data_IF_213168101154
#
_entry.id   IF_213168101154
#
_cell.length_a   1.000
_cell.length_b   1.000
_cell.length_c   1.000
_cell.angle_alpha   90.00
_cell.angle_beta   90.00
_cell.angle_gamma   90.00
#
_symmetry.space_group_name_H-M   'P 1'
#
loop_
_entity.id
_entity.type
_entity.pdbx_description
1 polymer ?
#
# COMPACT_ATOMS: atom_id res chain seq x y z
N UNK A 1 -13.75 17.05 14.19
CA UNK A 1 -13.05 15.24 13.58
C UNK A 1 -11.79 15.69 13.37
N UNK A 2 -10.25 14.99 13.59
CA UNK A 2 -9.42 15.17 12.58
C UNK A 2 -9.48 14.97 11.66
N UNK A 3 -8.67 15.69 10.80
CA UNK A 3 -8.69 15.32 9.48
C UNK A 3 -7.29 15.30 8.73
N UNK A 4 -6.53 14.59 8.26
CA UNK A 4 -5.34 13.69 7.49
C UNK A 4 -4.97 14.68 6.71
N UNK A 5 -4.07 15.92 6.57
CA UNK A 5 -3.64 16.53 5.61
C UNK A 5 -2.42 15.89 4.43
N UNK A 6 -2.21 16.51 3.09
CA UNK A 6 -1.40 16.36 2.78
C UNK A 6 0.57 16.82 2.91
N UNK A 7 -0.31 18.15 3.58
CA UNK A 7 0.90 18.96 3.99
C UNK A 7 1.51 18.46 5.22
N UNK A 8 0.69 17.86 6.04
CA UNK A 8 1.17 16.78 7.41
C UNK A 8 2.16 15.67 6.77
N UNK A 9 1.17 15.09 5.85
CA UNK A 9 1.95 13.71 5.52
C UNK A 9 3.49 14.11 5.33
N UNK A 10 3.31 15.17 4.08
CA UNK A 10 5.14 16.00 3.77
C UNK A 10 5.95 16.28 4.46
N UNK A 11 5.42 16.73 5.73
CA UNK A 11 6.21 17.04 6.58
C UNK A 11 6.64 16.10 7.40
N UNK A 12 5.84 15.54 8.01
CA UNK A 12 6.62 14.16 9.11
C UNK A 12 7.28 13.11 7.95
N UNK A 13 7.30 12.61 6.75
CA UNK A 13 7.66 11.76 6.18
C UNK A 13 9.69 12.53 5.76
N UNK A 14 9.46 13.82 5.26
CA UNK A 14 10.48 14.11 5.23
C UNK A 14 11.62 14.48 6.33
N UNK A 15 10.86 14.08 7.50
CA UNK A 15 11.37 14.57 8.78
C UNK A 15 12.21 13.27 9.41
N UNK A 16 11.54 11.91 8.58
CA UNK A 16 11.28 11.01 9.18
C UNK A 16 12.37 10.52 8.11
N UNK A 17 13.71 10.07 8.64
CA UNK A 17 14.70 9.10 7.95
C UNK A 17 14.62 8.21 8.79
N UNK A 18 14.11 7.23 8.23
CA UNK A 18 14.22 5.62 8.57
C UNK A 18 15.70 5.42 8.39
N UNK A 19 16.54 5.68 9.29
CA UNK A 19 17.85 5.35 8.89
C UNK A 19 17.60 3.29 9.14
N UNK A 20 17.81 2.78 8.20
CA UNK A 20 17.51 1.37 7.83
C UNK A 20 19.27 1.03 8.16
N UNK A 21 19.97 0.54 9.32
CA UNK A 21 20.91 -0.37 9.38
C UNK A 21 20.37 -1.35 8.23
N UNK A 22 22.28 -1.80 7.70
CA UNK A 22 22.73 -2.33 6.81
C UNK A 22 21.69 -3.96 6.71
N UNK A 23 20.23 -3.91 6.49
CA UNK A 23 19.86 -5.28 6.08
C UNK A 23 19.84 -6.55 6.38
N UNK A 24 20.53 -6.93 7.60
CA UNK A 24 20.96 -8.60 6.93
C UNK A 24 19.36 -9.27 6.73
N UNK A 25 18.95 -9.11 6.46
CA UNK A 25 17.37 -9.98 6.25
C UNK A 25 17.62 -10.82 5.60
N UNK A 26 18.16 -12.33 5.82
CA UNK A 26 18.48 -13.07 5.18
C UNK A 26 17.28 -14.26 4.45
N UNK A 27 15.60 -13.31 4.76
CA UNK A 27 14.55 -13.61 3.67
C UNK A 27 14.17 -13.54 2.01
N UNK A 28 12.80 -12.95 1.94
CA UNK A 28 12.45 -12.90 0.47
C UNK A 28 12.25 -10.88 1.13
N UNK A 29 12.86 -10.33 -0.21
CA UNK A 29 12.26 -8.98 -0.05
C UNK A 29 11.43 -8.36 -1.29
N UNK A 30 10.32 -7.45 -0.49
CA UNK A 30 9.79 -6.47 -2.11
C UNK A 30 9.64 -5.48 -1.13
N UNK A 31 9.17 -4.71 -2.18
CA UNK A 31 9.09 -3.24 -2.46
C UNK A 31 7.67 -2.71 -3.10
N UNK A 32 6.64 -1.71 -2.00
CA UNK A 32 5.34 -1.44 -2.96
C UNK A 32 5.67 0.23 -2.62
N UNK A 33 4.66 0.51 -3.28
CA UNK A 33 4.58 2.75 -3.31
C UNK A 33 3.34 2.35 -2.96
N UNK A 34 3.13 3.49 -2.49
CA UNK A 34 1.94 4.09 -1.53
C UNK A 34 1.78 5.32 -2.33
N UNK A 35 1.20 5.55 -3.20
CA UNK A 35 1.10 6.35 -4.29
C UNK A 35 -0.08 7.12 -3.97
N UNK A 36 0.50 8.78 -3.62
CA UNK A 36 -0.55 9.90 -3.52
C UNK A 36 -1.02 10.56 -4.44
N UNK A 37 -2.18 11.29 -4.78
CA UNK A 37 -2.72 12.19 -5.31
C UNK A 37 -3.87 13.00 -5.08
N UNK A 38 -3.46 14.26 -5.24
CA UNK A 38 -4.56 15.59 -4.78
C UNK A 38 -5.77 15.64 -5.72
N UNK A 39 -6.64 15.36 -5.66
CA UNK A 39 -7.88 15.18 -6.37
C UNK A 39 -9.33 16.04 -5.78
N UNK A 40 -9.50 16.85 -6.77
CA UNK A 40 -11.18 17.71 -6.12
C UNK A 40 -10.89 18.45 -4.66
N UNK A 41 -9.31 18.56 -4.35
CA UNK A 41 -9.51 18.58 -2.58
C UNK A 41 -9.30 18.04 -1.61
N UNK A 42 -9.32 16.61 -2.31
CA UNK A 42 -9.14 15.10 -1.60
C UNK A 42 -7.75 14.72 -1.52
N UNK A 43 -7.34 14.16 -0.57
CA UNK A 43 -6.18 13.47 -0.97
C UNK A 43 -6.59 11.37 -1.02
N UNK A 44 -6.12 11.12 -2.08
CA UNK A 44 -6.52 9.85 -2.49
C UNK A 44 -4.97 8.90 -3.10
N UNK A 45 -5.16 7.33 -3.02
CA UNK A 45 -4.19 6.82 -2.76
C UNK A 45 -4.60 5.52 -3.74
N UNK A 46 -3.52 4.84 -4.43
CA UNK A 46 -3.91 4.17 -5.73
C UNK A 46 -3.51 2.93 -5.36
N UNK A 47 -4.27 2.17 -5.68
CA UNK A 47 -4.15 0.12 -5.45
C UNK A 47 -4.16 -0.28 -6.95
N UNK A 48 -3.96 -1.34 -6.93
CA UNK A 48 -3.91 -2.46 -8.46
C UNK A 48 -4.98 -3.23 -7.57
N UNK A 49 -5.95 -3.62 -8.74
CA UNK A 49 -6.67 -5.36 -8.47
C UNK A 49 -5.59 -6.20 -9.27
N UNK A 50 -5.27 -7.20 -8.85
CA UNK A 50 -4.30 -8.27 -9.25
C UNK A 50 -5.45 -8.88 -10.61
N UNK A 51 -4.53 -8.98 -11.40
CA UNK A 51 -5.26 -10.03 -12.27
C UNK A 51 -5.58 -11.34 -11.66
N UNK A 52 -7.00 -11.99 -12.25
CA UNK A 52 -7.36 -13.33 -12.59
C UNK A 52 -5.98 -14.60 -12.55
N UNK A 53 -5.30 -15.51 -11.82
CA UNK A 53 -4.47 -16.18 -12.40
C UNK A 53 -4.39 -17.61 -11.28
N UNK A 54 -4.46 -18.68 -12.24
CA UNK A 54 -4.75 -20.14 -11.98
C UNK A 54 -3.65 -20.64 -10.54
N UNK A 55 -3.81 -20.70 -9.54
CA UNK A 55 -2.96 -20.95 -8.62
C UNK A 55 -1.94 -19.90 -7.97
N UNK A 56 -2.42 -18.77 -7.86
CA UNK A 56 -2.13 -17.54 -7.36
C UNK A 56 -3.50 -17.01 -5.80
N UNK A 57 -2.86 -17.69 -4.88
CA UNK A 57 -3.91 -16.98 -3.50
C UNK A 57 -3.97 -15.42 -3.56
N UNK A 58 -3.52 -14.45 -4.15
CA UNK A 58 -3.80 -13.16 -4.18
C UNK A 58 -4.25 -12.56 -5.53
N UNK A 59 -4.90 -13.88 -6.31
CA UNK A 59 -5.65 -13.53 -7.58
C UNK A 59 -6.69 -12.60 -7.50
N UNK A 60 -7.20 -11.47 -7.85
CA UNK A 60 -8.32 -10.62 -7.45
C UNK A 60 -7.85 -9.66 -6.19
N UNK A 61 -7.06 -9.86 -5.57
CA UNK A 61 -6.66 -9.36 -4.31
C UNK A 61 -6.08 -7.93 -4.60
N UNK A 62 -6.70 -6.99 -3.67
CA UNK A 62 -6.66 -5.18 -3.33
C UNK A 62 -5.11 -5.24 -3.66
N UNK A 63 -3.84 -4.38 -3.96
CA UNK A 63 -2.62 -4.11 -3.28
C UNK A 63 -2.13 -2.91 -3.73
N UNK A 64 -1.31 -2.35 -2.94
CA UNK A 64 -0.25 -1.41 -3.37
C UNK A 64 0.57 -2.05 -4.61
N UNK A 65 0.84 -1.34 -5.68
CA UNK A 65 1.79 -1.67 -7.01
C UNK A 65 3.25 -1.92 -5.79
N UNK A 66 3.89 -3.14 -6.91
CA UNK A 66 5.07 -3.19 -6.14
C UNK A 66 5.29 -5.12 -6.23
N UNK A 67 6.93 -5.32 -6.01
CA UNK A 67 6.86 -6.87 -5.79
C UNK A 67 8.04 -7.18 -5.65
N UNK A 68 8.66 -7.96 -5.81
CA UNK A 68 10.22 -8.16 -5.45
C UNK A 68 10.85 -7.91 -5.91
N UNK A 69 12.28 -7.67 -5.16
CA UNK A 69 13.36 -7.39 -5.35
C UNK A 69 14.19 -8.34 -6.61
N UNK A 70 14.92 -7.80 -7.56
CA UNK A 70 15.46 -8.42 -8.71
C UNK A 70 17.19 -7.97 -8.31
N UNK A 71 17.62 -8.99 -8.79
CA UNK A 71 19.64 -8.60 -8.52
C UNK A 71 19.96 -6.90 -9.37
N UNK A 72 19.19 -6.71 -10.16
CA UNK A 72 19.63 -5.51 -10.93
C UNK A 72 19.19 -4.12 -10.16
N UNK A 73 17.90 -4.70 -9.21
CA UNK A 73 17.62 -2.87 -8.15
C UNK A 73 19.09 -2.60 -7.43
N UNK A 74 18.99 -1.48 -7.41
CA UNK A 74 20.63 -1.24 -6.50
C UNK A 74 19.88 -0.71 -5.36
N UNK A 75 18.78 -0.67 -5.12
CA UNK A 75 17.65 -0.59 -3.68
C UNK A 75 16.30 -0.74 -3.55
N UNK A 76 15.81 -0.95 -2.16
CA UNK A 76 13.97 -1.06 -2.38
C UNK A 76 13.08 -0.25 -3.29
N UNK A 77 13.68 0.82 -2.76
CA UNK A 77 13.22 1.81 -3.51
C UNK A 77 13.13 1.98 -4.65
N UNK A 78 14.13 1.47 -5.53
CA UNK A 78 14.04 0.65 -7.20
C UNK A 78 13.68 0.35 -7.18
N UNK A 79 13.11 -1.22 -6.69
CA UNK A 79 12.14 -2.16 -6.31
C UNK A 79 10.88 -1.56 -6.88
N UNK A 80 10.21 -0.73 -6.01
CA UNK A 80 9.41 0.03 -5.77
C UNK A 80 8.67 0.72 -7.16
N UNK A 81 10.11 1.27 -7.16
CA UNK A 81 9.43 2.60 -8.70
C UNK A 81 9.52 1.79 -10.06
N UNK A 82 10.22 0.55 -10.24
CA UNK A 82 10.54 -0.32 -11.68
C UNK A 82 8.80 -0.83 -11.15
N UNK A 83 8.58 -1.61 -10.16
CA UNK A 83 7.43 -2.24 -10.01
C UNK A 83 6.44 -1.93 -10.82
N UNK A 84 6.05 -0.14 -10.09
CA UNK A 84 4.88 0.36 -10.26
C UNK A 84 5.30 0.75 -11.90
N UNK A 85 5.91 1.39 -12.35
CA UNK A 85 6.28 1.82 -13.82
C UNK A 85 5.47 0.23 -14.43
N UNK A 86 6.00 -0.65 -14.21
CA UNK A 86 5.76 -1.99 -14.79
C UNK A 86 4.50 -2.58 -14.88
N UNK A 87 3.88 -2.23 -13.39
CA UNK A 87 2.09 -2.42 -13.25
C UNK A 87 1.21 -1.76 -13.90
N UNK A 88 1.58 -0.47 -13.98
CA UNK A 88 0.91 0.84 -13.65
C UNK A 88 0.81 2.03 -15.19
N UNK A 89 2.52 1.64 -15.57
CA UNK A 89 2.63 2.34 -16.76
C UNK A 89 3.32 3.99 -16.14
N UNK A 90 3.11 4.51 -14.78
CA UNK A 90 3.51 5.39 -13.61
C UNK A 90 4.85 5.42 -13.93
N UNK A 91 5.98 6.21 -14.49
CA UNK A 91 6.96 6.79 -14.06
C UNK A 91 7.37 7.34 -12.77
N UNK A 92 7.21 6.59 -12.01
CA UNK A 92 7.34 7.75 -10.23
C UNK A 92 8.59 8.84 -10.44
N UNK A 93 9.72 8.22 -11.10
CA UNK A 93 10.90 9.12 -11.03
C UNK A 93 10.76 10.23 -11.57
N UNK A 94 9.73 10.42 -12.30
CA UNK A 94 9.43 11.27 -13.69
C UNK A 94 8.36 12.39 -13.32
N UNK A 95 7.37 11.55 -12.83
CA UNK A 95 6.05 12.38 -12.23
C UNK A 95 5.50 12.46 -11.08
N UNK A 96 6.23 11.81 -10.12
CA UNK A 96 5.96 12.52 -8.66
C UNK A 96 7.06 12.60 -7.53
N UNK A 97 6.90 12.92 -6.93
CA UNK A 97 7.66 14.05 -5.38
C UNK A 97 8.19 12.75 -4.45
N UNK A 98 9.37 12.13 -4.48
CA UNK A 98 9.22 11.07 -3.22
C UNK A 98 9.03 11.86 -1.97
N UNK A 99 8.17 11.07 -1.14
CA UNK A 99 8.17 11.94 0.26
C UNK A 99 8.79 11.53 1.47
N UNK A 100 9.48 10.09 1.43
CA UNK A 100 9.83 8.97 2.41
C UNK A 100 8.97 7.71 2.37
N UNK A 101 9.79 7.08 3.68
CA UNK A 101 9.48 6.01 3.61
C UNK A 101 8.75 5.45 4.96
N UNK A 102 8.09 4.42 5.49
CA UNK A 102 7.48 3.69 6.44
C UNK A 102 8.23 2.99 6.83
N UNK A 103 7.77 2.23 8.16
CA UNK A 103 8.33 1.26 8.63
C UNK A 103 7.59 -0.12 7.93
N UNK A 104 9.36 -1.07 7.49
CA UNK A 104 8.80 -2.09 6.97
C UNK A 104 8.34 -3.03 8.08
N UNK A 105 7.32 -3.82 7.02
CA UNK A 105 6.41 -5.37 7.22
C UNK A 105 6.87 -6.60 7.24
N UNK A 106 6.60 -7.00 8.39
CA UNK A 106 7.25 -8.49 7.99
C UNK A 106 5.84 -9.55 8.28
N UNK A 107 6.02 -10.40 6.76
CA UNK A 107 5.21 -11.15 6.82
C UNK A 107 5.80 -12.81 6.22
N UNK A 108 4.51 -14.08 6.66
CA UNK A 108 4.88 -15.07 6.32
C UNK A 108 3.97 -15.67 5.37
N UNK A 109 3.96 -15.88 3.92
CA UNK A 109 3.34 -16.33 3.49
C UNK A 109 3.17 -17.75 3.43
N UNK A 110 1.95 -17.82 4.12
CA UNK A 110 1.09 -18.83 4.32
C UNK A 110 2.26 -20.71 3.40
N UNK A 111 1.59 -20.75 1.32
CA UNK A 111 2.58 -20.80 0.86
C UNK A 111 3.92 -21.26 0.74
N UNK A 112 4.80 -20.23 1.21
CA UNK A 112 6.37 -20.53 0.74
C UNK A 112 6.78 -21.01 2.40
N UNK A 113 6.14 -20.32 3.33
CA UNK A 113 6.69 -20.77 4.58
C UNK A 113 7.95 -19.73 5.01
N UNK A 114 8.35 -18.92 3.91
CA UNK A 114 9.36 -18.10 3.84
C UNK A 114 9.29 -16.64 4.38
N UNK A 115 10.42 -16.21 5.16
CA UNK A 115 9.96 -14.73 5.70
C UNK A 115 9.89 -13.77 4.57
N UNK A 116 9.09 -12.88 4.77
CA UNK A 116 9.48 -11.86 3.78
C UNK A 116 9.07 -10.55 4.38
N UNK A 117 9.79 -9.46 4.14
CA UNK A 117 9.93 -7.95 4.33
C UNK A 117 9.41 -7.49 3.35
N UNK A 118 8.28 -6.31 3.28
CA UNK A 118 7.75 -5.41 2.53
C UNK A 118 8.13 -4.06 2.76
N UNK A 119 9.15 -3.65 1.83
CA UNK A 119 9.58 -1.96 2.26
C UNK A 119 8.15 -0.86 1.24
N UNK A 120 7.24 -0.64 1.93
CA UNK A 120 6.51 0.79 1.62
C UNK A 120 7.19 1.93 1.28
N UNK A 121 7.34 2.60 0.32
CA UNK A 121 7.99 4.15 -0.23
C UNK A 121 6.58 4.80 -0.59
N UNK A 122 6.53 6.07 0.36
CA UNK A 122 5.59 7.04 -0.59
C UNK A 122 5.83 8.16 -1.37
N UNK A 123 5.06 8.15 -2.08
CA UNK A 123 4.61 9.12 -3.35
C UNK A 123 4.11 10.10 -3.06
N UNK A 124 4.00 11.65 -4.09
CA UNK A 124 2.82 12.13 -4.31
C UNK A 124 3.28 12.36 -5.83
N UNK A 125 2.20 12.43 -6.32
CA UNK A 125 2.16 11.99 -7.87
C UNK A 125 1.87 13.83 -8.28
N UNK A 126 2.66 14.82 -9.24
CA UNK A 126 2.75 15.83 -9.60
C UNK A 126 1.40 16.32 -10.41
N UNK A 127 1.08 15.71 -11.36
CA UNK A 127 -0.16 15.34 -12.21
C UNK A 127 -1.46 14.46 -11.51
N UNK A 128 -2.50 14.54 -11.21
CA UNK A 128 -3.39 13.83 -10.52
C UNK A 128 -3.90 12.78 -11.20
N UNK A 129 -3.99 13.53 -12.87
CA UNK A 129 -4.26 12.21 -13.82
C UNK A 129 -3.27 11.72 -14.51
N UNK A 130 -2.50 10.74 -14.09
CA UNK A 130 -1.09 10.35 -15.02
C UNK A 130 -2.00 9.39 -16.19
N UNK A 131 -1.07 9.17 -17.23
CA UNK A 131 -1.47 7.87 -18.48
C UNK A 131 -1.13 6.43 -17.10
N UNK A 132 -2.15 5.94 -17.69
CA UNK A 132 -2.53 4.67 -17.20
C UNK A 132 -1.61 3.50 -18.25
N UNK A 133 -1.31 2.43 -18.13
CA UNK A 133 -0.33 1.65 -19.00
C UNK A 133 -0.78 0.37 -18.48
N UNK A 134 -1.52 -0.91 -17.89
CA UNK A 134 -1.45 -1.80 -17.46
C UNK A 134 -0.91 -2.88 -17.83
N UNK A 135 -0.14 -4.10 -17.62
CA UNK A 135 0.25 -5.18 -17.55
C UNK A 135 -0.77 -5.84 -17.43
N UNK A 136 0.00 -7.54 -18.16
CA UNK A 136 -1.15 -8.48 -17.89
C UNK A 136 -1.03 -8.99 -16.37
N UNK A 137 -0.64 -8.28 -15.13
CA UNK A 137 -0.95 -8.62 -13.90
C UNK A 137 -1.36 -8.12 -13.33
N UNK A 138 -2.37 -6.51 -13.50
CA UNK A 138 -3.19 -5.99 -13.40
C UNK A 138 -4.18 -5.95 -13.85
N UNK A 139 -5.40 -6.09 -13.45
CA UNK A 139 -6.69 -5.87 -13.73
C UNK A 139 -7.42 -4.15 -13.65
N UNK A 140 -7.13 -4.04 -13.26
CA UNK A 140 -7.48 -2.37 -12.53
C UNK A 140 -6.60 -2.33 -11.37
N UNK A 141 -7.53 -0.32 -11.47
CA UNK A 141 -6.89 0.61 -10.52
C UNK A 141 -8.18 1.07 -9.82
N UNK A 142 -7.70 0.78 -8.58
CA UNK A 142 -8.48 1.82 -7.77
C UNK A 142 -8.27 3.37 -6.89
N UNK A 143 -8.44 4.47 -7.05
CA UNK A 143 -8.29 5.33 -6.05
C UNK A 143 -9.33 5.30 -5.00
N UNK A 144 -8.61 4.89 -3.79
CA UNK A 144 -9.41 5.22 -2.57
C UNK A 144 -8.98 6.96 -1.94
N UNK A 145 -10.74 7.08 -1.35
CA UNK A 145 -10.65 8.30 -0.20
C UNK A 145 -9.22 8.06 1.01
N UNK A 146 -7.87 8.32 1.16
CA UNK A 146 -6.98 8.24 2.24
C UNK A 146 -7.89 9.08 3.50
N UNK A 147 -8.53 10.19 3.28
CA UNK A 147 -9.29 11.01 3.96
C UNK A 147 -10.55 9.91 5.29
N UNK A 148 -11.28 9.22 4.17
CA UNK A 148 -12.35 8.53 4.83
C UNK A 148 -11.57 7.18 5.74
N UNK A 149 -10.61 6.32 5.00
CA UNK A 149 -9.87 5.40 5.37
C UNK A 149 -9.37 5.78 7.29
N UNK A 150 -8.40 7.19 7.10
CA UNK A 150 -8.50 7.47 8.02
C UNK A 150 -9.23 8.51 9.39
N UNK A 151 -10.39 8.30 9.01
CA UNK A 151 -11.43 8.92 9.64
C UNK A 151 -12.61 7.57 10.32
N UNK A 152 -12.12 6.59 9.21
CA UNK A 152 -13.06 5.34 9.85
C UNK A 152 -14.32 5.32 8.95
N UNK A 153 -14.44 6.09 7.89
CA UNK A 153 -15.48 6.03 7.14
C UNK A 153 -15.96 4.82 6.25
N UNK A 154 -14.96 4.45 6.12
CA UNK A 154 -14.86 3.22 4.47
C UNK A 154 -14.18 1.84 5.56
N UNK A 155 -14.60 2.15 6.99
CA UNK A 155 -14.50 0.97 7.31
C UNK A 155 -15.26 -0.22 7.10
N UNK A 156 -15.20 -1.73 6.61
CA UNK A 156 -15.67 -2.73 6.95
C UNK A 156 -14.78 -3.92 7.31
N UNK A 157 -15.88 -5.64 7.11
CA UNK A 157 -15.37 -6.53 7.61
C UNK A 157 -15.13 -7.19 6.05
N UNK A 158 -13.98 -8.06 5.73
CA UNK A 158 -13.60 -8.65 4.70
C UNK A 158 -13.46 -10.21 4.94
N UNK A 159 -14.62 -11.14 4.68
CA UNK A 159 -14.47 -12.43 4.97
C UNK A 159 -13.61 -13.38 3.76
N UNK A 160 -12.88 -14.29 4.39
CA UNK A 160 -11.70 -14.88 3.29
C UNK A 160 -11.96 -15.80 4.07
N UNK A 161 -11.97 -17.23 3.00
CA UNK A 161 -12.34 -18.33 3.55
C UNK A 161 -10.51 -19.06 3.37
N UNK A 162 -10.24 -19.53 4.79
CA UNK A 162 -8.86 -20.15 5.02
C UNK A 162 -8.78 -21.48 5.20
N UNK A 163 -8.51 -22.75 4.36
CA UNK A 163 -8.53 -23.95 5.38
C UNK A 163 -9.79 -24.56 5.00
N UNK A 164 -10.92 -24.29 4.03
CA UNK A 164 -12.21 -24.71 4.69
C UNK A 164 -12.83 -23.55 5.63
N UNK A 165 -12.34 -22.59 6.45
CA UNK A 165 -13.16 -21.95 7.23
C UNK A 165 -13.21 -20.40 7.15
N UNK A 166 -14.26 -19.94 7.15
CA UNK A 166 -14.78 -18.81 6.82
C UNK A 166 -13.97 -18.24 8.13
N UNK A 167 -12.99 -17.19 7.54
CA UNK A 167 -12.27 -15.89 8.80
C UNK A 167 -12.51 -14.64 8.34
N UNK A 168 -13.09 -13.63 9.60
CA UNK A 168 -13.70 -12.05 9.11
C UNK A 168 -11.83 -11.02 9.25
N UNK A 169 -11.58 -10.48 8.78
CA UNK A 169 -10.88 -9.47 8.55
C UNK A 169 -11.02 -7.91 8.55
N UNK A 170 -10.74 -7.10 9.00
CA UNK A 170 -10.99 -5.76 8.61
C UNK A 170 -10.65 -5.30 7.58
N UNK A 171 -11.28 -4.48 6.74
CA UNK A 171 -10.65 -3.76 6.03
C UNK A 171 -11.16 -2.34 5.92
N UNK A 172 -11.19 -1.70 4.30
CA UNK A 172 -11.51 -0.55 4.02
C UNK A 172 -12.71 -1.29 2.62
N UNK A 173 -13.42 -0.78 2.60
CA UNK A 173 -14.51 -0.73 1.31
C UNK A 173 -14.25 0.38 0.34
N UNK A 174 -14.22 0.22 -0.80
CA UNK A 174 -13.63 0.91 -1.64
C UNK A 174 -14.50 0.61 -2.86
N UNK A 175 -16.09 0.41 -2.89
CA UNK A 175 -17.08 0.18 -3.29
C UNK A 175 -17.35 -1.49 -4.35
N UNK A 176 -16.58 -1.43 -4.99
CA UNK A 176 -16.50 -2.96 -5.70
C UNK A 176 -15.55 -3.53 -5.03
N UNK A 177 -14.54 -3.24 -4.24
CA UNK A 177 -13.31 -4.12 -3.48
C UNK A 177 -12.71 -3.57 -2.25
N UNK A 178 -12.23 -4.31 -1.29
CA UNK A 178 -12.02 -4.50 0.09
C UNK A 178 -10.72 -4.20 0.20
N UNK A 179 -9.82 -3.08 0.80
CA UNK A 179 -8.59 -3.52 0.89
C UNK A 179 -8.35 -4.09 2.43
N UNK A 180 -7.91 -5.14 2.83
CA UNK A 180 -7.64 -5.75 3.89
C UNK A 180 -6.33 -6.63 3.86
N UNK A 181 -6.20 -7.56 5.04
CA UNK A 181 -4.47 -8.01 5.06
C UNK A 181 -3.48 -7.11 5.28
N UNK A 182 -2.14 -7.12 4.53
CA UNK A 182 -1.20 -6.57 4.67
C UNK A 182 -1.31 -5.01 4.10
N UNK A 183 -1.82 -5.10 2.59
CA UNK A 183 -1.95 -3.68 2.52
C UNK A 183 -2.58 -2.62 3.53
N UNK A 184 -4.19 -3.74 4.09
CA UNK A 184 -4.64 -2.62 5.56
C UNK A 184 -3.86 -2.14 6.44
N UNK A 185 -2.53 -2.99 6.46
CA UNK A 185 -1.72 -2.78 7.87
C UNK A 185 -0.77 -1.78 7.62
N UNK A 186 -0.43 -1.81 6.00
CA UNK A 186 0.49 -0.81 5.78
C UNK A 186 0.07 0.69 6.06
N UNK A 187 -1.44 0.73 5.30
CA UNK A 187 -1.86 2.26 5.38
C UNK A 187 -2.11 2.42 7.33
N UNK A 188 -2.28 1.70 8.03
CA UNK A 188 -2.11 1.69 9.57
C UNK A 188 -1.00 2.45 9.92
N UNK A 189 0.52 1.46 9.48
CA UNK A 189 1.56 2.37 10.25
C UNK A 189 1.67 3.90 9.64
N UNK A 190 1.19 4.00 8.06
CA UNK A 190 1.16 4.96 7.48
C UNK A 190 0.57 6.43 8.19
N UNK A 191 -0.88 6.16 9.00
CA UNK A 191 -1.52 6.79 10.07
C UNK A 191 -0.88 6.76 11.26
N UNK A 192 -0.32 5.81 11.90
CA UNK A 192 0.73 5.93 13.21
C UNK A 192 1.70 6.54 13.10
N UNK A 193 2.25 6.56 11.85
CA UNK A 193 3.59 7.75 10.99
C UNK A 193 3.24 9.30 11.42
N UNK A 194 2.52 9.45 10.77
CA UNK A 194 1.92 11.12 10.47
C UNK A 194 1.10 11.29 11.88
N UNK A 195 0.50 10.31 12.30
CA UNK A 195 -0.27 10.99 13.73
C UNK A 195 -0.19 10.25 14.92
N UNK A 196 0.68 10.18 15.68
CA UNK A 196 1.21 9.13 16.62
C UNK A 196 0.25 9.24 17.64
N UNK A 197 -0.68 10.08 17.60
CA UNK A 197 -2.06 9.95 18.70
C UNK A 197 -3.20 9.33 17.90
N UNK A 198 -2.95 9.10 16.27
CA UNK A 198 -4.43 8.13 15.54
C UNK A 198 -4.80 6.91 15.96
N UNK A 199 -5.59 6.76 16.97
CA UNK A 199 -6.69 5.86 17.70
C UNK A 199 -7.24 4.92 16.74
N UNK A 200 -7.22 3.63 16.56
CA UNK A 200 -7.95 2.73 15.66
C UNK A 200 -9.11 2.93 16.57
N UNK A 201 -9.98 3.62 16.54
CA UNK A 201 -11.52 3.68 16.70
C UNK A 201 -12.47 2.20 16.11
N UNK A 202 -11.87 1.22 17.42
CA UNK A 202 -13.01 -0.22 17.13
C UNK A 202 -14.08 0.35 17.04
N UNK A 203 -14.97 0.19 15.38
CA UNK A 203 -16.38 0.30 16.01
C UNK A 203 -16.68 -0.67 16.68
N UNK A 204 -17.63 0.47 17.95
CA UNK A 204 -18.54 -0.34 18.79
C UNK A 204 -19.50 -1.64 18.01
N UNK A 205 -19.03 -2.56 17.86
CA UNK A 205 -19.96 -3.73 17.38
C UNK A 205 -20.91 -3.55 18.84
N UNK A 206 -22.60 -2.89 18.01
CA UNK A 206 -23.47 -2.79 19.00
C UNK A 206 -24.31 -3.89 18.51
#
# INVERSE_FOLDING_TARGET
MKSLTLSQIQRVLSDNKITQPIDEFAGLRAAVSIVLRMKAGSTEILFIVRALREGDPWSGQIAFPGGHSEPQDQSMRETAERETTEETGIDLKKVATYLGEIEPIKATPRKTGKELKVYPFVYLLDDPDPLIDLNCEVSDIIWGSLGDMYRGDSRTEHIFEIDGKEQCFPGYDLGLQVVWGLTYRMIHILFETVDPDWQFSSAKTN
#
